data_IF_866619421674
#
_entry.id   IF_866619421674
#
_cell.length_a   1.000
_cell.length_b   1.000
_cell.length_c   1.000
_cell.angle_alpha   90.00
_cell.angle_beta   90.00
_cell.angle_gamma   90.00
#
_symmetry.space_group_name_H-M   'P 1'
#
loop_
_entity.id
_entity.type
_entity.pdbx_description
1 polymer ?
#
# COMPACT_ATOMS: atom_id res chain seq x y z
N UNK A 1 -15.80 -20.70 -20.90
CA UNK A 1 -15.42 -20.15 -20.39
C UNK A 1 -14.96 -20.12 -19.73
N UNK A 2 -14.52 -19.66 -19.51
CA UNK A 2 -14.43 -19.13 -19.09
C UNK A 2 -14.13 -18.50 -18.55
N UNK A 3 -13.91 -18.17 -18.19
CA UNK A 3 -13.68 -17.61 -17.49
C UNK A 3 -12.86 -17.64 -17.18
N UNK A 4 -13.32 -17.72 -17.09
CA UNK A 4 -12.53 -16.95 -16.36
C UNK A 4 -12.02 -16.29 -15.95
N UNK A 5 -11.98 -16.21 -16.31
CA UNK A 5 -11.12 -15.90 -15.92
C UNK A 5 -10.93 -15.39 -14.52
N UNK A 6 -10.19 -15.16 -14.79
CA UNK A 6 -9.52 -14.42 -13.93
C UNK A 6 -9.56 -13.60 -13.29
N UNK A 7 -10.11 -12.86 -12.86
CA UNK A 7 -9.88 -11.87 -12.56
C UNK A 7 -9.41 -11.16 -11.23
N UNK A 8 -9.06 -10.53 -10.31
CA UNK A 8 -8.19 -10.40 -9.58
C UNK A 8 -9.09 -10.32 -8.30
N UNK A 9 -9.39 -10.65 -7.22
CA UNK A 9 -10.14 -10.64 -6.28
C UNK A 9 -10.02 -9.09 -5.60
N UNK A 10 -10.74 -8.54 -5.67
CA UNK A 10 -10.95 -7.58 -4.97
C UNK A 10 -11.48 -7.51 -3.42
N UNK A 11 -10.70 -6.33 -2.78
CA UNK A 11 -10.89 -6.85 -1.40
C UNK A 11 -12.48 -5.92 -1.11
N UNK A 12 -13.41 -7.18 -0.15
CA UNK A 12 -15.02 -6.74 0.04
C UNK A 12 -14.97 -6.22 1.38
N UNK A 13 -15.86 -6.04 1.63
CA UNK A 13 -16.45 -5.48 3.07
C UNK A 13 -16.77 -6.69 3.78
N UNK A 14 -15.40 -5.69 5.31
CA UNK A 14 -15.09 -6.96 6.18
C UNK A 14 -14.18 -7.60 6.54
N UNK A 15 -13.16 -7.50 5.06
CA UNK A 15 -12.00 -7.49 4.82
C UNK A 15 -11.32 -6.82 5.93
N UNK A 16 -9.70 -7.75 6.00
CA UNK A 16 -8.88 -6.84 6.75
C UNK A 16 -7.67 -6.58 6.04
N UNK A 17 -7.60 -5.09 6.03
CA UNK A 17 -5.74 -4.85 5.07
C UNK A 17 -4.53 -4.55 6.45
N UNK A 18 -3.58 -5.01 5.91
CA UNK A 18 -2.61 -4.35 6.97
C UNK A 18 -1.38 -3.87 6.11
N UNK A 19 -0.94 -2.49 6.39
CA UNK A 19 -0.02 -2.25 5.65
C UNK A 19 1.20 -1.64 6.15
N UNK A 20 2.56 -2.97 6.23
CA UNK A 20 3.69 -2.93 7.07
C UNK A 20 5.11 -1.98 6.15
N UNK A 21 5.19 -0.99 6.76
CA UNK A 21 6.64 -0.28 6.10
C UNK A 21 7.31 -0.33 7.20
N UNK A 22 8.61 -0.45 6.32
CA UNK A 22 9.93 -0.56 6.89
C UNK A 22 10.47 1.20 6.03
N UNK A 23 11.50 1.68 6.62
CA UNK A 23 11.90 2.89 6.71
C UNK A 23 12.93 2.86 6.37
N UNK A 24 14.24 3.81 5.58
CA UNK A 24 15.65 3.72 5.82
C UNK A 24 15.52 5.27 5.38
N UNK A 25 16.74 5.91 6.50
CA UNK A 25 17.01 7.22 5.82
C UNK A 25 18.61 7.07 5.05
N UNK A 26 18.63 7.93 4.16
CA UNK A 26 19.77 7.90 3.70
C UNK A 26 20.64 9.31 4.10
N UNK A 27 21.42 9.27 5.29
CA UNK A 27 21.92 10.46 5.73
C UNK A 27 23.06 11.01 4.65
N UNK A 28 23.62 10.10 3.80
CA UNK A 28 24.61 10.93 2.87
C UNK A 28 24.03 11.51 1.73
N UNK A 29 22.72 11.49 1.34
CA UNK A 29 22.23 11.88 0.74
C UNK A 29 20.48 13.26 1.10
N UNK A 30 20.53 12.77 2.63
CA UNK A 30 18.87 13.17 3.16
C UNK A 30 17.38 13.10 2.78
N UNK A 31 17.83 12.00 2.60
CA UNK A 31 16.71 11.08 1.78
C UNK A 31 16.05 9.65 2.39
N UNK A 32 14.40 9.23 2.54
CA UNK A 32 14.25 8.61 3.27
C UNK A 32 13.42 8.09 2.30
N UNK A 33 14.25 6.10 1.96
CA UNK A 33 13.42 5.59 1.53
C UNK A 33 12.32 4.42 2.10
N UNK A 34 10.96 4.15 1.67
CA UNK A 34 10.41 3.03 2.16
C UNK A 34 10.47 1.60 0.75
N UNK A 35 9.96 0.21 2.13
CA UNK A 35 9.76 -0.57 1.27
C UNK A 35 8.34 -0.66 2.06
N UNK A 36 7.23 -1.63 1.55
CA UNK A 36 6.11 -2.00 2.16
C UNK A 36 5.83 -3.71 1.73
N UNK A 37 4.89 -4.35 2.77
CA UNK A 37 4.33 -5.18 2.55
C UNK A 37 2.76 -5.44 2.46
N UNK A 38 2.08 -5.89 1.98
CA UNK A 38 0.64 -5.51 2.49
C UNK A 38 -0.06 -7.00 2.33
N UNK A 39 -0.94 -6.92 3.11
CA UNK A 39 -1.36 -8.58 4.34
C UNK A 39 -2.98 -8.18 3.60
N UNK A 40 -3.28 -9.43 3.31
CA UNK A 40 -4.90 -9.11 3.06
C UNK A 40 -5.14 -10.23 3.83
N UNK A 41 -6.47 -10.35 5.22
CA UNK A 41 -6.81 -11.28 5.61
C UNK A 41 -5.54 -12.24 5.88
N UNK A 42 -4.90 -11.75 7.02
CA UNK A 42 -3.50 -12.41 7.16
C UNK A 42 -2.48 -13.20 6.16
N UNK A 43 -2.69 -12.61 4.78
CA UNK A 43 -1.94 -12.96 3.67
C UNK A 43 -1.06 -11.80 3.18
N UNK A 44 0.61 -12.51 2.70
CA UNK A 44 1.01 -11.49 2.28
C UNK A 44 0.52 -11.71 0.58
N UNK A 45 0.52 -9.81 0.20
CA UNK A 45 -0.58 -9.99 -1.27
C UNK A 45 0.34 -9.08 -2.09
N UNK A 46 1.24 -8.66 -1.70
CA UNK A 46 1.93 -7.47 -2.14
C UNK A 46 3.32 -7.46 -1.60
N UNK A 47 4.81 -7.63 -1.99
CA UNK A 47 5.73 -6.56 -1.49
C UNK A 47 6.29 -5.53 -2.66
N UNK A 48 6.55 -4.16 -2.16
CA UNK A 48 7.32 -3.02 -2.89
C UNK A 48 8.16 -2.81 -1.89
N UNK A 49 9.52 -2.73 -3.03
CA UNK A 49 10.81 -3.09 -2.84
C UNK A 49 10.95 -1.34 -2.57
N UNK A 50 12.04 -1.16 -2.48
CA UNK A 50 12.61 0.31 -1.91
C UNK A 50 12.22 1.26 -3.12
N UNK A 51 11.62 2.30 -2.53
CA UNK A 51 10.77 3.19 -3.10
C UNK A 51 10.99 4.43 -2.55
N UNK A 52 11.31 5.71 -3.05
CA UNK A 52 11.23 7.24 -2.32
C UNK A 52 10.53 7.58 -1.73
N UNK A 53 10.55 8.17 -0.46
CA UNK A 53 9.42 8.31 0.60
C UNK A 53 9.73 8.38 1.69
N UNK A 54 8.86 9.48 2.55
CA UNK A 54 8.83 9.45 3.96
C UNK A 54 7.70 9.94 4.51
N UNK A 55 7.41 9.72 5.91
CA UNK A 55 6.32 9.72 6.66
C UNK A 55 5.23 8.44 5.90
N UNK A 56 4.22 9.44 6.00
CA UNK A 56 3.07 8.23 5.07
C UNK A 56 3.19 7.84 3.94
N UNK A 57 4.18 8.23 3.00
CA UNK A 57 4.27 8.03 1.70
C UNK A 57 4.16 6.49 1.63
N UNK A 58 4.54 5.49 2.66
CA UNK A 58 4.50 4.07 2.65
C UNK A 58 2.92 3.48 1.87
N UNK A 59 2.62 4.50 2.74
CA UNK A 59 0.70 4.08 2.67
C UNK A 59 -0.03 4.70 1.41
N UNK A 60 0.54 5.02 0.67
CA UNK A 60 0.36 5.87 -0.43
C UNK A 60 0.93 5.21 -1.49
N UNK A 61 2.30 4.76 -1.36
CA UNK A 61 2.56 3.35 -2.27
C UNK A 61 1.88 2.02 -1.97
N UNK A 62 1.57 1.77 -0.83
CA UNK A 62 0.76 0.32 -0.56
C UNK A 62 -0.74 0.66 -1.31
N UNK A 63 -1.60 1.95 -1.19
CA UNK A 63 -2.90 2.21 -1.84
C UNK A 63 -2.45 2.10 -3.59
N UNK A 64 -1.63 2.52 -4.08
CA UNK A 64 -1.10 2.52 -5.53
C UNK A 64 -1.35 1.10 -5.57
N UNK A 65 -0.24 0.10 -5.44
CA UNK A 65 -0.34 -1.13 -5.37
C UNK A 65 -1.70 -1.56 -5.62
N UNK A 66 -1.98 -1.24 -4.69
CA UNK A 66 -3.43 -2.24 -4.46
C UNK A 66 -4.59 -1.91 -5.28
N UNK A 67 -4.33 -0.81 -6.21
CA UNK A 67 -5.33 -0.46 -7.26
C UNK A 67 -4.51 -0.98 -8.59
N UNK A 68 -3.16 -0.97 -8.58
CA UNK A 68 -2.86 -1.31 -9.63
C UNK A 68 -2.64 -3.06 -10.18
N UNK A 69 -2.77 -3.36 -8.85
CA UNK A 69 -2.78 -5.12 -8.89
C UNK A 69 -4.23 -5.29 -8.98
N UNK A 70 -5.38 -4.47 -8.77
CA UNK A 70 -6.85 -4.83 -8.88
C UNK A 70 -7.36 -5.36 -7.61
N UNK A 71 -6.90 -4.93 -6.10
CA UNK A 71 -7.52 -5.14 -5.42
C UNK A 71 -8.34 -4.17 -4.34
N UNK A 72 -7.87 -3.18 -5.30
CA UNK A 72 -9.16 -1.86 -4.77
C UNK A 72 -9.15 -1.03 -6.05
N UNK A 73 -10.95 -0.52 -6.27
CA UNK A 73 -11.06 -0.28 -7.38
C UNK A 73 -10.45 1.12 -7.45
N UNK A 74 -10.01 1.30 -9.20
CA UNK A 74 -9.53 2.41 -9.45
C UNK A 74 -10.39 3.81 -9.22
N UNK A 75 -11.62 3.53 -8.84
CA UNK A 75 -12.20 4.66 -8.55
C UNK A 75 -11.84 5.91 -7.31
N UNK A 76 -11.27 5.00 -6.75
CA UNK A 76 -10.85 5.34 -4.95
C UNK A 76 -10.23 6.35 -5.40
N UNK A 77 -9.80 6.54 -6.66
CA UNK A 77 -8.62 8.58 -7.01
C UNK A 77 -9.30 9.16 -7.75
N UNK A 78 -10.67 9.35 -7.92
CA UNK A 78 -11.33 10.04 -9.11
C UNK A 78 -11.41 11.28 -8.46
N UNK A 79 -11.56 11.44 -7.55
CA UNK A 79 -12.10 12.79 -6.97
C UNK A 79 -10.72 13.58 -7.00
N UNK A 80 -10.71 14.93 -8.00
CA UNK A 80 -9.57 16.03 -8.15
C UNK A 80 -8.84 16.44 -7.09
N UNK A 81 -9.86 16.68 -5.88
CA UNK A 81 -8.78 17.21 -4.46
C UNK A 81 -7.92 16.19 -4.35
N UNK A 82 -7.75 15.07 -4.57
CA UNK A 82 -7.56 14.17 -3.81
C UNK A 82 -6.03 13.79 -4.74
N UNK A 83 -6.59 13.69 -5.88
CA UNK A 83 -5.01 13.29 -7.18
C UNK A 83 -4.01 14.68 -6.98
N UNK A 84 -5.10 16.15 -6.49
CA UNK A 84 -4.18 17.33 -6.61
C UNK A 84 -3.16 16.79 -5.30
N UNK A 85 -3.36 16.54 -4.35
CA UNK A 85 -2.29 16.37 -3.01
C UNK A 85 -2.08 15.17 -3.49
N UNK A 86 -2.18 14.59 -3.74
CA UNK A 86 -1.33 13.26 -3.69
C UNK A 86 -2.08 12.25 -2.43
N UNK A 87 -2.22 12.22 -2.11
CA UNK A 87 -3.30 11.78 -0.63
C UNK A 87 -4.71 11.42 -0.34
N UNK A 88 -4.36 10.22 -0.41
CA UNK A 88 -5.83 9.58 0.32
C UNK A 88 -5.87 9.06 1.51
N UNK A 89 -6.65 9.69 2.50
CA UNK A 89 -6.34 9.30 3.44
C UNK A 89 -6.97 8.00 3.69
N UNK A 90 -6.00 7.28 4.47
CA UNK A 90 -6.16 5.46 4.43
C UNK A 90 -7.53 5.07 4.96
N UNK A 91 -8.14 6.22 6.42
CA UNK A 91 -8.94 6.20 6.66
C UNK A 91 -10.29 6.40 5.91
N UNK A 92 -10.25 7.18 5.15
CA UNK A 92 -11.89 7.35 4.14
C UNK A 92 -11.53 6.37 2.97
N UNK A 93 -10.56 4.98 2.94
CA UNK A 93 -10.85 4.09 1.97
C UNK A 93 -11.53 3.04 3.06
N UNK A 94 -10.87 2.61 4.42
CA UNK A 94 -11.79 1.98 5.37
C UNK A 94 -13.09 2.02 5.02
N UNK A 95 -13.08 3.30 5.85
CA UNK A 95 -14.70 3.79 5.93
C UNK A 95 -15.57 3.62 4.44
N UNK A 96 -15.28 4.10 3.46
CA UNK A 96 -15.59 3.81 2.30
C UNK A 96 -16.25 2.27 1.62
N UNK A 97 -14.92 1.99 1.88
CA UNK A 97 -15.21 0.57 1.46
C UNK A 97 -15.68 -0.37 2.81
N UNK A 98 -15.78 -0.25 3.74
CA UNK A 98 -16.19 -1.15 5.07
C UNK A 98 -15.17 -1.89 5.16
N UNK A 99 -13.70 -1.58 5.37
CA UNK A 99 -12.85 -2.63 5.86
C UNK A 99 -12.12 -2.15 6.65
N UNK A 100 -11.29 -2.97 7.58
CA UNK A 100 -10.31 -2.33 8.72
C UNK A 100 -9.20 -2.40 7.84
N UNK A 101 -8.27 -1.16 8.09
CA UNK A 101 -7.24 -0.83 7.72
C UNK A 101 -6.25 -0.93 8.77
N UNK A 102 -4.88 -1.11 8.82
CA UNK A 102 -3.88 -1.16 10.10
C UNK A 102 -2.88 -1.14 9.04
N UNK A 103 -1.25 0.09 9.81
CA UNK A 103 -0.85 0.30 9.28
C UNK A 103 0.16 0.90 10.41
N UNK A 104 1.55 0.56 10.11
CA UNK A 104 2.93 0.83 10.65
C UNK A 104 4.04 0.88 10.19
N UNK A 105 4.69 1.87 10.49
CA UNK A 105 5.90 2.41 9.96
C UNK A 105 7.38 2.32 11.04
N UNK A 106 7.70 1.31 10.58
CA UNK A 106 9.34 0.93 11.09
C UNK A 106 10.61 1.49 10.92
N UNK A 107 11.17 2.31 10.92
CA UNK A 107 12.65 2.58 10.85
C UNK A 107 14.03 1.76 11.26
N UNK A 108 14.79 1.47 10.13
CA UNK A 108 15.81 1.24 10.13
C UNK A 108 16.89 0.84 9.40
N UNK A 109 17.31 -0.52 9.21
CA UNK A 109 19.03 0.15 8.03
C UNK A 109 18.49 -0.26 6.88
N UNK A 110 19.10 -0.23 5.83
CA UNK A 110 18.60 -0.24 4.54
C UNK A 110 18.72 -1.85 3.84
N UNK A 111 19.33 -2.70 4.89
CA UNK A 111 19.16 -4.25 4.40
C UNK A 111 17.86 -4.56 5.16
N UNK A 112 16.96 -4.26 6.14
CA UNK A 112 16.01 -4.38 6.38
C UNK A 112 14.86 -4.13 5.33
N UNK A 113 14.69 -3.45 4.35
CA UNK A 113 13.68 -3.50 3.76
C UNK A 113 13.59 -4.45 3.07
N UNK A 114 12.44 -4.39 2.73
CA UNK A 114 12.09 -5.67 1.83
C UNK A 114 12.49 -5.82 0.05
N UNK A 115 12.57 -6.98 -0.22
CA UNK A 115 12.84 -7.02 -1.93
C UNK A 115 11.57 -8.25 -2.14
N UNK A 116 11.58 -7.50 -3.55
CA UNK A 116 11.11 -8.31 -4.63
C UNK A 116 10.93 -9.88 -4.12
N UNK A 117 10.03 -10.84 -4.09
CA UNK A 117 10.03 -11.88 -4.02
C UNK A 117 10.27 -12.60 -2.52
N UNK A 118 10.22 -11.96 -1.80
CA UNK A 118 10.70 -12.11 -0.27
C UNK A 118 9.53 -12.30 0.08
#
# INVERSE_FOLDING_TARGET
MELMITRQPQVQAGDSLFLEGRAWFDKLNGNTYHSVRIWLNGEIIIIVPLTYGYENAYQQTAISSLVEEGYLPATIFQHGEHRATREYPVWQIARKLEISVYSVLAYGKKSELWKRGN
#
